data_IF_495997690622
#
_entry.id   IF_495997690622
#
_cell.length_a   1.000
_cell.length_b   1.000
_cell.length_c   1.000
_cell.angle_alpha   90.00
_cell.angle_beta   90.00
_cell.angle_gamma   90.00
#
_symmetry.space_group_name_H-M   'P 1'
#
loop_
_entity.id
_entity.type
_entity.pdbx_description
1 polymer ?
#
# COMPACT_ATOMS: atom_id res chain seq x y z
N UNK A 1 36.08 0.82 -39.49
CA UNK A 1 34.33 1.02 -39.82
C UNK A 1 34.18 1.24 -38.30
N UNK A 2 34.19 1.93 -37.53
CA UNK A 2 33.61 2.47 -36.32
C UNK A 2 32.31 2.44 -36.20
N UNK A 3 31.77 1.55 -35.15
CA UNK A 3 30.14 1.37 -34.98
C UNK A 3 29.99 2.93 -34.28
N UNK A 4 28.34 3.54 -34.65
CA UNK A 4 28.18 5.01 -34.00
C UNK A 4 28.04 4.15 -32.28
N UNK A 5 27.96 5.16 -31.45
CA UNK A 5 27.77 4.55 -30.15
C UNK A 5 26.01 5.55 -30.12
N UNK A 6 25.59 4.52 -29.02
CA UNK A 6 23.98 5.25 -28.78
C UNK A 6 23.98 5.59 -27.40
N UNK A 7 23.94 7.02 -27.57
CA UNK A 7 23.90 8.09 -26.62
C UNK A 7 23.11 7.45 -25.62
N UNK A 8 23.35 7.34 -24.56
CA UNK A 8 22.85 7.15 -23.03
C UNK A 8 21.87 8.18 -22.84
N UNK A 9 20.80 8.44 -23.56
CA UNK A 9 19.60 9.30 -22.78
C UNK A 9 19.71 9.61 -21.42
N UNK A 10 20.10 10.61 -20.78
CA UNK A 10 20.26 10.75 -19.59
C UNK A 10 18.68 11.48 -18.79
N UNK A 11 17.67 10.41 -19.23
CA UNK A 11 17.01 10.25 -18.20
C UNK A 11 16.57 10.76 -16.77
N UNK A 12 17.37 11.64 -16.53
CA UNK A 12 17.47 11.86 -15.08
C UNK A 12 15.20 11.70 -14.82
N UNK A 13 14.83 10.84 -14.04
CA UNK A 13 13.84 10.51 -13.83
C UNK A 13 13.32 11.26 -12.28
N UNK A 14 12.50 12.44 -12.34
CA UNK A 14 12.33 13.40 -11.27
C UNK A 14 11.16 12.35 -11.01
N UNK A 15 11.69 11.78 -9.29
CA UNK A 15 10.77 11.48 -8.84
C UNK A 15 9.89 11.84 -8.51
N UNK A 16 8.67 10.91 -9.12
CA UNK A 16 7.35 11.54 -9.31
C UNK A 16 7.03 11.85 -7.39
N UNK A 17 6.16 12.65 -7.15
CA UNK A 17 5.87 12.97 -5.72
C UNK A 17 4.62 12.18 -5.56
N UNK A 18 5.01 11.94 -3.99
CA UNK A 18 3.54 11.31 -3.50
C UNK A 18 2.49 12.27 -2.74
N UNK A 19 1.32 12.18 -3.22
CA UNK A 19 -0.44 12.56 -3.09
C UNK A 19 -0.85 12.73 -1.26
N UNK A 20 -0.49 13.41 -1.02
CA UNK A 20 -1.22 13.42 0.83
C UNK A 20 -2.49 13.86 0.82
N UNK A 21 -3.70 13.27 1.48
CA UNK A 21 -4.90 13.75 0.92
C UNK A 21 -5.37 14.02 1.99
N UNK A 22 -5.78 15.22 2.64
CA UNK A 22 -6.61 15.63 4.19
C UNK A 22 -7.14 15.10 4.77
N UNK A 23 -7.81 13.47 4.11
CA UNK A 23 -8.93 13.24 4.61
C UNK A 23 -9.93 13.87 5.45
N UNK A 24 -11.06 13.51 6.20
CA UNK A 24 -11.75 14.16 6.40
C UNK A 24 -11.23 15.57 7.56
N UNK A 25 -11.65 17.08 7.07
CA UNK A 25 -10.92 17.81 7.53
C UNK A 25 -11.09 18.16 9.01
N UNK A 26 -12.22 17.38 9.31
CA UNK A 26 -12.52 18.41 10.75
C UNK A 26 -12.07 16.71 11.60
N UNK A 27 -11.18 16.47 11.18
CA UNK A 27 -10.41 14.73 11.75
C UNK A 27 -8.88 14.97 12.06
N UNK A 28 -8.54 14.36 12.29
CA UNK A 28 -7.10 13.76 12.48
C UNK A 28 -6.25 14.53 11.51
N UNK A 29 -6.70 14.24 10.19
CA UNK A 29 -5.72 14.09 9.36
C UNK A 29 -4.63 15.18 8.67
N UNK A 30 -5.30 16.50 8.87
CA UNK A 30 -4.91 17.84 9.06
C UNK A 30 -3.76 17.96 9.62
N UNK A 31 -4.05 18.07 10.83
CA UNK A 31 -3.16 17.73 12.06
C UNK A 31 -1.93 16.90 12.20
N UNK A 32 -1.56 15.37 11.44
CA UNK A 32 -1.25 14.80 11.23
C UNK A 32 -0.24 15.23 10.00
N UNK A 33 -0.49 15.33 8.74
CA UNK A 33 0.03 15.99 8.24
C UNK A 33 1.01 17.56 8.29
N UNK A 34 0.78 17.98 8.91
CA UNK A 34 1.10 19.55 9.34
C UNK A 34 2.60 19.21 10.59
N UNK A 35 2.20 17.81 11.28
CA UNK A 35 2.85 17.53 11.86
C UNK A 35 4.28 17.11 11.18
N UNK A 36 4.23 15.99 10.22
CA UNK A 36 4.78 15.31 9.46
C UNK A 36 5.97 16.17 8.57
N UNK A 37 5.45 17.00 8.00
CA UNK A 37 5.67 17.92 7.34
C UNK A 37 6.39 19.35 8.32
N UNK A 38 6.31 19.70 9.44
CA UNK A 38 7.30 19.98 9.92
C UNK A 38 8.18 19.82 10.68
N UNK A 39 7.99 17.91 10.59
CA UNK A 39 9.64 17.44 11.21
C UNK A 39 10.54 16.57 9.85
N UNK A 40 9.73 16.70 8.92
CA UNK A 40 10.42 16.20 7.69
C UNK A 40 10.55 17.31 6.72
N UNK A 41 10.91 18.82 6.86
CA UNK A 41 11.22 20.34 5.67
C UNK A 41 11.57 19.73 4.82
N UNK A 42 13.01 19.11 4.86
CA UNK A 42 13.42 18.58 3.89
C UNK A 42 12.84 17.59 2.75
N UNK A 43 12.00 16.59 3.19
CA UNK A 43 11.18 16.00 2.58
C UNK A 43 9.67 16.66 1.54
N UNK A 44 9.80 18.06 1.71
CA UNK A 44 8.28 18.95 1.39
C UNK A 44 8.62 19.07 -0.08
N UNK A 45 9.77 18.87 -0.79
CA UNK A 45 10.01 18.87 -2.39
C UNK A 45 9.54 17.04 -2.80
N UNK A 46 9.57 15.98 -1.97
CA UNK A 46 8.89 15.15 -2.46
C UNK A 46 7.68 14.88 -2.30
N UNK A 47 6.60 15.44 -2.00
CA UNK A 47 5.09 15.30 -1.48
C UNK A 47 4.39 16.48 -2.02
N UNK A 48 2.87 16.71 -2.52
CA UNK A 48 1.56 17.32 -2.94
C UNK A 48 0.69 17.08 -2.05
N UNK A 49 0.28 18.45 -1.39
CA UNK A 49 -1.13 17.88 -0.48
C UNK A 49 -2.22 18.65 -0.71
N UNK A 50 -2.98 17.58 -0.42
CA UNK A 50 -4.07 18.01 -0.94
C UNK A 50 -5.27 17.87 -0.08
N UNK A 51 -6.13 19.21 -0.41
CA UNK A 51 -6.94 19.54 0.59
C UNK A 51 -8.03 21.20 0.60
N UNK A 52 -8.71 21.17 1.36
CA UNK A 52 -9.55 22.43 1.37
C UNK A 52 -8.23 23.95 1.43
N UNK A 53 -9.30 24.79 1.07
CA UNK A 53 -8.46 26.06 0.62
C UNK A 53 -7.82 26.55 2.07
N UNK A 54 -8.64 26.71 2.55
CA UNK A 54 -8.42 27.49 3.87
C UNK A 54 -7.22 27.01 4.95
N UNK A 55 -7.32 25.31 5.24
CA UNK A 55 -6.04 25.00 5.72
C UNK A 55 -4.94 24.82 4.82
N UNK A 56 -5.06 24.43 4.02
CA UNK A 56 -3.69 25.05 2.71
C UNK A 56 -3.20 26.10 2.69
N UNK A 57 -3.71 26.95 2.48
CA UNK A 57 -3.25 28.11 3.10
C UNK A 57 -2.36 28.85 4.54
N UNK A 58 -2.87 27.95 5.55
CA UNK A 58 -2.84 28.13 6.98
C UNK A 58 -1.02 26.66 7.19
N UNK A 59 -0.67 26.05 5.90
CA UNK A 59 -0.03 25.01 6.22
C UNK A 59 1.43 25.46 6.24
N UNK A 60 1.93 25.88 7.18
CA UNK A 60 3.65 25.97 6.93
C UNK A 60 4.58 25.00 6.53
N UNK A 61 4.09 25.33 4.87
CA UNK A 61 4.89 24.13 4.14
C UNK A 61 6.09 24.53 2.92
N UNK A 62 7.14 24.00 2.52
CA UNK A 62 7.38 24.57 0.80
C UNK A 62 7.10 23.33 -0.20
N UNK A 63 5.67 21.93 0.70
CA UNK A 63 5.25 21.52 -0.25
C UNK A 63 4.25 22.08 -1.38
N UNK A 64 4.41 21.60 -2.48
CA UNK A 64 2.95 21.61 -3.20
C UNK A 64 1.42 21.93 -3.29
N UNK A 65 0.74 22.57 -3.15
CA UNK A 65 -0.94 22.38 -2.44
C UNK A 65 -1.36 22.55 -3.82
N UNK A 66 -2.71 21.37 -3.46
CA UNK A 66 -3.83 21.34 -4.26
C UNK A 66 -4.95 21.17 -3.38
N UNK A 67 -5.86 22.78 -3.84
CA UNK A 67 -7.11 23.21 -3.26
C UNK A 67 -8.01 22.05 -3.67
N UNK A 68 -8.76 21.70 -3.20
CA UNK A 68 -10.39 20.96 -3.45
C UNK A 68 -11.34 21.52 -2.19
N UNK A 69 -12.77 21.39 -3.34
CA UNK A 69 -13.88 21.69 -2.56
C UNK A 69 -14.18 23.37 -2.35
N UNK A 70 -15.57 23.76 -1.63
CA UNK A 70 -15.52 25.10 -1.90
C UNK A 70 -14.61 25.98 -1.43
N UNK A 71 -13.57 27.24 -1.67
CA UNK A 71 -12.76 28.14 -1.54
C UNK A 71 -13.12 28.17 0.06
N UNK A 72 -14.45 29.00 0.33
CA UNK A 72 -15.11 29.39 1.38
C UNK A 72 -15.21 28.14 3.23
N UNK A 73 -15.03 26.71 2.51
CA UNK A 73 -15.34 26.08 3.49
C UNK A 73 -14.14 26.21 4.46
N UNK A 74 -14.71 26.00 5.78
CA UNK A 74 -13.95 26.03 7.00
C UNK A 74 -14.42 24.65 7.95
N UNK A 75 -13.63 23.70 8.03
CA UNK A 75 -13.68 22.69 9.08
C UNK A 75 -13.65 23.39 10.23
N UNK A 76 -14.49 22.60 11.13
CA UNK A 76 -14.62 22.66 12.81
C UNK A 76 -13.97 21.31 13.53
N UNK A 77 -12.73 21.48 14.12
CA UNK A 77 -12.39 20.14 14.36
C UNK A 77 -13.14 19.81 15.16
N UNK A 78 -12.95 18.32 15.04
CA UNK A 78 -14.13 17.16 15.84
C UNK A 78 -15.45 17.17 15.74
N UNK A 79 -16.08 17.78 14.18
CA UNK A 79 -17.21 18.18 14.39
C UNK A 79 -17.51 17.66 12.27
N UNK A 80 -17.21 16.39 12.19
CA UNK A 80 -17.52 16.50 10.97
C UNK A 80 -18.56 16.84 10.48
N UNK A 81 -18.73 17.51 9.07
CA UNK A 81 -19.91 17.87 8.09
C UNK A 81 -19.83 16.88 6.93
N UNK A 82 -21.57 17.03 6.11
CA UNK A 82 -21.15 17.03 5.17
C UNK A 82 -20.41 17.70 3.84
N UNK A 83 -20.51 18.87 3.90
CA UNK A 83 -19.19 19.43 3.24
C UNK A 83 -17.71 19.14 3.05
N UNK A 84 -17.60 18.69 4.87
CA UNK A 84 -16.01 17.70 4.80
C UNK A 84 -15.67 16.99 3.95
N UNK A 85 -16.74 15.92 4.12
CA UNK A 85 -16.86 14.74 3.57
C UNK A 85 -16.95 14.84 2.17
N UNK A 86 -17.31 15.90 1.50
CA UNK A 86 -17.18 16.24 0.32
C UNK A 86 -15.87 16.84 -0.42
N UNK A 87 -15.11 17.54 0.62
CA UNK A 87 -13.68 17.58 0.36
C UNK A 87 -12.73 16.62 0.56
N UNK A 88 -13.36 15.86 1.66
CA UNK A 88 -12.50 14.06 1.47
C UNK A 88 -12.43 13.57 0.22
N UNK A 89 -13.79 13.77 0.18
CA UNK A 89 -14.11 12.60 -1.44
C UNK A 89 -13.50 13.72 -2.31
N UNK A 90 -13.69 14.91 -3.02
CA UNK A 90 -13.07 15.78 -4.01
C UNK A 90 -11.27 15.38 -3.78
N UNK A 91 -10.80 15.54 -2.14
CA UNK A 91 -9.06 14.89 -2.40
C UNK A 91 -8.64 13.43 -3.03
N UNK A 92 -9.52 12.81 -2.24
CA UNK A 92 -9.17 11.19 -3.10
C UNK A 92 -9.43 11.27 -4.49
N UNK A 93 -10.28 11.48 -5.55
CA UNK A 93 -10.90 11.45 -6.92
C UNK A 93 -9.36 12.40 -7.34
N UNK A 94 -8.78 13.63 -6.66
CA UNK A 94 -7.66 14.26 -6.82
C UNK A 94 -6.93 13.77 -7.24
N UNK A 95 -6.21 12.81 -5.98
CA UNK A 95 -5.02 12.03 -5.72
C UNK A 95 -5.09 10.68 -6.84
N UNK A 96 -6.55 10.35 -6.85
CA UNK A 96 -6.65 8.66 -7.54
C UNK A 96 -6.33 9.48 -9.62
N UNK A 97 -6.92 10.25 -9.80
CA UNK A 97 -6.76 10.90 -10.63
C UNK A 97 -5.07 10.97 -11.27
N UNK A 98 -4.78 11.91 -10.43
CA UNK A 98 -3.23 12.55 -10.77
C UNK A 98 -2.05 10.76 -10.49
N UNK A 99 -2.60 10.04 -9.89
CA UNK A 99 -1.89 8.66 -10.02
C UNK A 99 -2.28 7.78 -11.63
N UNK A 100 -3.15 8.14 -11.66
CA UNK A 100 -3.79 7.26 -13.00
C UNK A 100 -2.96 8.20 -14.13
N UNK A 101 -3.13 9.59 -14.05
CA UNK A 101 -2.10 10.03 -15.54
C UNK A 101 -0.68 10.29 -14.99
N UNK A 102 0.22 9.75 -13.73
CA UNK A 102 1.42 9.29 -13.49
C UNK A 102 1.96 10.64 -13.09
N UNK A 103 1.28 11.84 -12.56
CA UNK A 103 1.44 12.82 -12.00
C UNK A 103 2.13 12.31 -10.56
N UNK A 104 1.34 11.90 -9.96
CA UNK A 104 1.63 10.85 -8.49
C UNK A 104 2.25 9.59 -8.97
N UNK A 105 3.17 9.16 -7.93
CA UNK A 105 3.69 7.93 -8.19
C UNK A 105 2.82 7.07 -6.78
N UNK A 106 1.98 7.60 -5.89
CA UNK A 106 1.41 7.24 -5.11
C UNK A 106 0.24 7.91 -4.45
N UNK A 107 -0.75 7.48 -3.71
CA UNK A 107 -0.99 8.61 -2.48
C UNK A 107 -0.87 7.99 -1.20
N UNK A 108 -0.71 8.61 0.01
CA UNK A 108 -1.33 8.88 1.14
C UNK A 108 -2.05 9.40 1.87
N UNK A 109 -3.19 8.67 2.37
CA UNK A 109 -4.52 9.01 3.31
C UNK A 109 -4.27 9.17 4.73
N UNK A 110 -5.02 10.64 4.60
CA UNK A 110 -5.80 11.16 5.58
C UNK A 110 -6.78 10.13 6.17
N UNK A 111 -7.41 10.12 7.54
CA UNK A 111 -8.69 8.90 7.83
C UNK A 111 -9.70 9.89 7.70
N UNK A 112 -10.44 9.21 7.00
CA UNK A 112 -12.27 9.38 6.35
C UNK A 112 -13.37 8.99 7.16
N UNK A 113 -14.15 10.11 7.38
CA UNK A 113 -15.41 9.82 8.07
C UNK A 113 -16.51 8.77 7.27
N UNK A 114 -16.21 7.44 7.11
CA UNK A 114 -17.26 6.45 6.22
C UNK A 114 -18.61 6.79 6.52
N UNK A 115 -19.22 7.12 7.59
CA UNK A 115 -20.42 7.48 7.92
C UNK A 115 -20.82 8.23 7.27
N UNK A 116 -19.87 9.75 7.23
CA UNK A 116 -20.16 10.68 6.44
C UNK A 116 -20.57 10.50 4.79
N UNK A 117 -19.16 10.04 4.78
CA UNK A 117 -19.63 10.02 3.40
C UNK A 117 -20.61 9.06 2.50
N UNK A 118 -20.97 7.83 3.32
CA UNK A 118 -22.11 7.22 3.14
C UNK A 118 -23.19 8.07 3.00
N UNK A 119 -23.56 9.30 3.75
CA UNK A 119 -24.50 10.06 4.11
C UNK A 119 -24.52 10.99 2.75
N UNK A 120 -23.67 11.24 1.93
CA UNK A 120 -23.47 12.07 0.99
C UNK A 120 -22.98 10.96 -0.18
N UNK A 121 -23.79 9.89 -0.17
CA UNK A 121 -23.97 8.65 -1.30
C UNK A 121 -22.31 8.61 -1.85
N UNK A 122 -21.63 8.63 -1.25
CA UNK A 122 -20.08 8.02 -1.52
C UNK A 122 -20.47 5.89 -1.58
N UNK A 123 -20.11 5.75 -2.35
CA UNK A 123 -20.57 4.13 -2.81
C UNK A 123 -19.87 3.20 -2.25
N UNK A 124 -18.98 3.50 -1.95
CA UNK A 124 -17.58 2.38 -1.36
C UNK A 124 -17.74 1.97 -0.07
N UNK A 125 -17.48 0.95 0.49
CA UNK A 125 -17.07 0.69 2.14
C UNK A 125 -15.74 1.10 2.25
N UNK A 126 -14.61 1.95 1.74
CA UNK A 126 -13.71 1.96 2.16
C UNK A 126 -12.92 2.49 1.27
N UNK A 127 -11.71 3.64 1.63
CA UNK A 127 -10.71 3.73 0.56
C UNK A 127 -10.00 2.82 -0.31
N UNK A 128 -9.83 1.90 -0.18
CA UNK A 128 -9.55 0.32 -0.82
C UNK A 128 -10.01 0.22 -2.02
N UNK A 129 -11.35 0.17 -2.04
CA UNK A 129 -12.48 0.09 -2.83
C UNK A 129 -12.20 1.10 -3.54
N UNK A 130 -12.67 2.11 -3.49
CA UNK A 130 -12.80 3.64 -3.92
C UNK A 130 -11.04 3.72 -5.29
N UNK A 131 -9.69 3.46 -4.70
CA UNK A 131 -8.93 3.41 -5.35
C UNK A 131 -8.99 2.21 -6.39
N UNK A 132 -9.74 1.10 -6.31
CA UNK A 132 -9.40 -0.30 -6.66
C UNK A 132 -10.53 0.06 -8.06
N UNK A 133 -11.05 1.18 -8.10
CA UNK A 133 -12.62 1.29 -8.92
C UNK A 133 -11.68 2.28 -9.64
N UNK A 134 -11.22 2.96 -9.34
CA UNK A 134 -10.46 3.98 -10.12
C UNK A 134 -9.27 3.77 -10.73
N UNK A 135 -8.26 3.04 -10.32
CA UNK A 135 -7.13 2.34 -11.26
C UNK A 135 -7.52 0.85 -12.07
N UNK A 136 -8.11 0.30 -11.42
CA UNK A 136 -8.65 -1.30 -12.37
C UNK A 136 -7.75 -2.09 -11.01
N UNK A 137 -8.11 -3.33 -11.56
CA UNK A 137 -7.53 -4.50 -10.80
C UNK A 137 -7.71 -4.82 -9.20
N UNK A 138 -7.33 -6.00 -8.71
CA UNK A 138 -7.80 -6.46 -7.55
C UNK A 138 -6.83 -5.98 -6.81
N UNK A 139 -7.24 -5.48 -5.39
CA UNK A 139 -6.34 -4.52 -4.58
C UNK A 139 -6.04 -5.64 -3.59
N UNK A 140 -4.84 -5.82 -3.06
CA UNK A 140 -4.13 -6.81 -2.02
C UNK A 140 -3.43 -5.67 -0.85
N UNK A 141 -3.79 -6.14 0.46
CA UNK A 141 -3.81 -5.41 1.52
C UNK A 141 -1.97 -6.01 1.78
N UNK A 142 -1.30 -5.09 2.79
CA UNK A 142 0.42 -5.37 2.70
C UNK A 142 0.58 -4.88 3.75
N UNK A 143 1.10 -5.31 4.86
CA UNK A 143 1.78 -4.21 5.71
C UNK A 143 3.51 -4.18 5.62
N UNK A 144 4.04 -3.29 5.91
CA UNK A 144 5.49 -2.89 5.94
C UNK A 144 5.83 -2.39 7.47
N UNK A 145 6.66 -2.90 7.88
CA UNK A 145 7.17 -1.92 9.19
C UNK A 145 8.53 -2.85 9.77
N UNK A 146 9.65 -1.80 9.82
CA UNK A 146 10.81 -2.28 10.26
C UNK A 146 11.32 -3.21 9.08
N UNK A 147 11.94 -5.01 9.36
CA UNK A 147 11.94 -5.84 8.76
C UNK A 147 11.43 -6.46 8.25
N UNK A 148 10.23 -6.30 8.76
CA UNK A 148 8.80 -7.31 7.75
C UNK A 148 7.62 -7.21 7.21
N UNK A 149 7.36 -7.88 5.92
CA UNK A 149 6.37 -7.41 5.25
C UNK A 149 5.83 -8.59 5.24
N UNK A 150 4.21 -8.12 4.88
CA UNK A 150 3.40 -9.26 5.13
C UNK A 150 2.17 -8.60 4.40
N UNK A 151 1.82 -9.81 3.39
CA UNK A 151 1.10 -9.25 2.71
C UNK A 151 -0.27 -10.49 2.65
N UNK A 152 -1.54 -9.86 2.55
CA UNK A 152 -2.65 -10.89 3.56
C UNK A 152 -3.24 -10.96 2.09
N UNK A 153 -3.66 -12.56 2.51
CA UNK A 153 -4.45 -13.18 1.33
C UNK A 153 -6.18 -12.97 1.22
N UNK A 154 -6.15 -12.46 2.56
CA UNK A 154 -7.68 -12.52 2.70
C UNK A 154 -7.81 -11.33 3.99
N UNK A 155 -8.67 -10.43 3.83
CA UNK A 155 -8.62 -9.20 4.76
C UNK A 155 -10.46 -8.96 4.97
N UNK A 156 -10.60 -8.34 6.17
CA UNK A 156 -12.35 -8.24 6.52
C UNK A 156 -13.58 -8.89 6.02
N UNK A 157 -12.82 -10.57 6.28
CA UNK A 157 -13.82 -11.41 6.28
C UNK A 157 -14.34 -12.31 7.21
N UNK A 158 -15.42 -12.58 7.80
CA UNK A 158 -15.63 -13.49 8.75
C UNK A 158 -14.58 -14.75 9.25
N UNK A 159 -14.43 -14.99 9.79
CA UNK A 159 -12.89 -16.10 10.43
C UNK A 159 -13.53 -17.52 9.30
N UNK A 160 -14.86 -17.86 9.76
CA UNK A 160 -15.07 -19.02 9.29
C UNK A 160 -15.04 -19.23 7.98
N UNK A 161 -15.28 -18.01 6.90
CA UNK A 161 -15.52 -17.80 5.34
C UNK A 161 -13.87 -18.35 4.90
N UNK A 162 -13.23 -17.94 5.66
CA UNK A 162 -11.15 -17.97 5.23
C UNK A 162 -10.93 -19.12 4.10
N UNK A 163 -11.29 -19.95 5.17
CA UNK A 163 -10.94 -21.63 4.37
C UNK A 163 -11.80 -21.52 3.03
N UNK A 164 -12.91 -21.25 3.14
CA UNK A 164 -13.60 -20.84 1.58
C UNK A 164 -13.36 -20.25 0.59
N UNK A 165 -12.80 -19.14 1.13
CA UNK A 165 -11.82 -17.89 0.41
C UNK A 165 -10.97 -18.18 -0.31
N UNK A 166 -9.72 -19.14 0.08
CA UNK A 166 -9.02 -19.34 -0.46
C UNK A 166 -8.64 -20.58 -1.74
N UNK A 167 -8.10 -20.07 -2.57
CA UNK A 167 -8.58 -21.19 -4.23
C UNK A 167 -6.96 -20.43 -4.62
N UNK A 168 -6.75 -21.22 -6.08
CA UNK A 168 -5.75 -20.81 -6.89
C UNK A 168 -5.25 -19.98 -6.99
N UNK A 169 -6.80 -18.73 -7.36
CA UNK A 169 -6.67 -17.25 -8.22
C UNK A 169 -5.89 -16.31 -7.33
N UNK A 170 -6.58 -16.21 -5.80
CA UNK A 170 -6.42 -15.80 -5.02
C UNK A 170 -4.56 -15.54 -4.09
N UNK A 171 -4.75 -17.13 -4.04
CA UNK A 171 -3.00 -17.51 -4.16
C UNK A 171 -2.22 -16.83 -4.63
N UNK A 172 -2.36 -16.68 -6.01
CA UNK A 172 -1.45 -16.39 -6.97
C UNK A 172 -1.51 -14.93 -7.16
N UNK A 173 -2.54 -14.26 -6.97
CA UNK A 173 -2.73 -12.64 -6.54
C UNK A 173 -1.57 -12.40 -6.05
N UNK A 174 -2.00 -12.75 -4.20
CA UNK A 174 -1.04 -12.74 -3.21
C UNK A 174 0.26 -13.06 -3.53
N UNK A 175 0.63 -13.90 -3.70
CA UNK A 175 2.28 -14.42 -4.48
C UNK A 175 2.80 -13.41 -5.27
N UNK A 176 2.05 -12.72 -6.50
CA UNK A 176 2.51 -11.67 -7.58
C UNK A 176 2.73 -10.81 -6.60
N UNK A 177 1.56 -10.33 -5.90
CA UNK A 177 1.83 -9.16 -5.20
C UNK A 177 2.99 -8.63 -4.35
N UNK A 178 3.24 -9.87 -3.28
CA UNK A 178 4.20 -10.39 -2.43
C UNK A 178 5.43 -10.28 -3.46
N UNK A 179 6.02 -10.56 -4.60
CA UNK A 179 6.76 -10.75 -4.99
C UNK A 179 7.30 -9.28 -5.73
N UNK A 180 6.75 -8.63 -5.50
CA UNK A 180 6.43 -7.32 -6.64
C UNK A 180 7.18 -6.24 -5.70
N UNK A 181 6.84 -6.60 -4.31
CA UNK A 181 6.08 -6.04 -3.31
C UNK A 181 8.19 -6.33 -2.82
N UNK A 182 8.79 -7.31 -2.40
CA UNK A 182 9.97 -8.05 -2.29
C UNK A 182 10.90 -7.22 -3.25
N UNK A 183 10.24 -7.23 -4.34
CA UNK A 183 11.83 -6.47 -5.67
C UNK A 183 11.80 -5.40 -5.39
N UNK A 184 10.44 -4.29 -5.33
CA UNK A 184 10.23 -3.06 -4.84
C UNK A 184 10.91 -2.16 -3.99
N UNK A 185 11.32 -2.97 -2.49
CA UNK A 185 11.52 -2.56 -1.53
C UNK A 185 13.12 -3.14 -0.85
N UNK A 186 13.66 -2.52 -0.50
CA UNK A 186 14.76 -3.28 0.50
C UNK A 186 14.68 -3.70 1.40
N UNK A 187 15.70 -4.90 2.50
CA UNK A 187 15.21 -5.21 3.24
C UNK A 187 16.01 -4.55 3.95
N UNK A 188 15.93 -3.02 4.96
CA UNK A 188 16.05 -2.40 5.43
C UNK A 188 16.26 -2.93 6.78
N UNK A 189 16.96 -2.75 7.93
CA UNK A 189 17.15 -3.16 9.20
C UNK A 189 16.48 -2.04 10.17
N UNK A 190 16.39 -0.85 9.86
CA UNK A 190 15.40 -0.06 10.45
C UNK A 190 15.32 0.85 9.46
N UNK A 191 13.76 1.83 9.83
CA UNK A 191 13.34 3.10 9.09
C UNK A 191 14.68 3.88 8.21
N UNK A 192 15.60 3.97 9.57
CA UNK A 192 16.87 5.01 9.06
C UNK A 192 17.90 4.43 8.18
N UNK A 193 17.81 3.01 7.91
CA UNK A 193 18.70 2.49 7.07
C UNK A 193 18.21 3.01 5.17
N UNK A 194 16.49 3.16 5.56
CA UNK A 194 16.43 3.89 4.03
C UNK A 194 17.59 5.06 3.76
N UNK A 195 18.16 4.46 2.18
CA UNK A 195 18.54 5.59 1.57
C UNK A 195 17.66 6.01 0.62
N UNK A 196 18.35 7.51 -0.06
CA UNK A 196 17.73 8.19 -1.20
C UNK A 196 18.26 7.32 -2.15
N UNK A 197 18.81 6.40 -2.09
CA UNK A 197 19.81 5.77 -3.48
C UNK A 197 18.61 5.24 -4.44
N UNK A 198 17.96 5.40 -5.49
CA UNK A 198 17.36 3.82 -6.09
C UNK A 198 17.72 2.34 -5.88
N UNK A 199 16.92 2.47 -5.08
CA UNK A 199 17.06 0.56 -4.85
C UNK A 199 16.88 -0.11 -6.35
N UNK A 200 17.60 -1.16 -6.38
CA UNK A 200 17.94 -1.56 -7.52
C UNK A 200 18.44 -3.34 -7.35
N UNK A 201 17.30 -4.22 -7.35
CA UNK A 201 17.94 -5.55 -6.88
C UNK A 201 18.73 -6.19 -8.20
N UNK A 202 19.57 -6.77 -8.19
CA UNK A 202 20.14 -7.45 -9.13
C UNK A 202 19.26 -8.34 -9.78
N UNK A 203 19.32 -8.19 -11.63
CA UNK A 203 18.87 -9.36 -12.37
C UNK A 203 18.45 -10.88 -11.73
N UNK A 204 19.05 -10.77 -11.30
CA UNK A 204 18.51 -12.81 -11.15
C UNK A 204 18.47 -12.88 -9.83
N UNK A 205 18.07 -11.72 -9.25
CA UNK A 205 17.29 -11.83 -7.89
C UNK A 205 15.65 -12.35 -7.80
N UNK A 206 15.55 -13.72 -6.69
CA UNK A 206 14.35 -14.85 -6.69
C UNK A 206 13.78 -14.58 -5.25
N UNK A 207 12.88 -13.55 -5.00
CA UNK A 207 12.28 -13.21 -3.98
C UNK A 207 11.86 -14.71 -3.13
N UNK A 208 12.13 -14.75 -1.87
CA UNK A 208 11.85 -15.66 -0.77
C UNK A 208 10.56 -15.27 -0.06
N UNK A 209 9.94 -16.10 -0.43
CA UNK A 209 8.34 -15.96 0.34
C UNK A 209 7.57 -16.95 1.17
N UNK A 210 7.55 -16.94 2.06
CA UNK A 210 6.94 -17.45 3.11
C UNK A 210 5.56 -17.46 2.79
N UNK A 211 5.08 -18.77 3.14
CA UNK A 211 3.90 -18.86 3.22
C UNK A 211 3.30 -19.76 4.54
N UNK A 212 2.46 -18.12 5.14
CA UNK A 212 2.10 -19.15 6.64
C UNK A 212 1.20 -20.31 6.28
N UNK A 213 0.75 -21.47 7.24
CA UNK A 213 0.04 -22.11 7.62
C UNK A 213 -1.89 -21.42 8.02
N UNK A 214 -3.07 -22.24 7.79
CA UNK A 214 -4.28 -21.66 7.91
C UNK A 214 -4.87 -22.27 9.16
N UNK A 215 -3.79 -23.58 9.30
CA UNK A 215 -4.57 -24.46 10.49
C UNK A 215 -2.95 -24.26 11.29
N UNK A 216 -3.13 -24.28 12.58
CA UNK A 216 -2.09 -24.53 14.00
C UNK A 216 -0.87 -25.77 12.62
N UNK A 217 0.62 -24.91 13.32
CA UNK A 217 0.95 -26.39 12.85
C UNK A 217 1.42 -26.51 11.20
N UNK A 218 0.43 -25.98 10.02
CA UNK A 218 0.30 -26.27 8.71
C UNK A 218 -0.46 -27.12 8.74
N UNK A 219 -0.99 -27.84 9.81
CA UNK A 219 -2.31 -28.52 10.30
C UNK A 219 -1.40 -30.12 9.88
N UNK A 220 -0.49 -30.30 10.49
CA UNK A 220 0.25 -31.55 10.97
C UNK A 220 -0.17 -32.34 10.36
N UNK A 221 -0.14 -32.33 8.66
CA UNK A 221 -0.05 -33.30 7.95
C UNK A 221 -1.58 -34.21 7.54
N UNK A 222 -2.13 -32.88 7.90
CA UNK A 222 -3.81 -33.75 8.33
C UNK A 222 -4.60 -34.09 9.77
N UNK A 223 -3.54 -33.80 11.06
CA UNK A 223 -3.80 -33.59 11.85
C UNK A 223 -4.93 -32.74 12.64
N UNK A 224 -4.73 -31.63 12.13
CA UNK A 224 -5.12 -30.34 13.05
C UNK A 224 -5.86 -29.67 11.49
N UNK A 225 -6.02 -30.03 10.39
CA UNK A 225 -7.10 -29.73 8.97
C UNK A 225 -5.86 -30.27 7.90
N UNK A 226 -7.05 -30.02 6.71
CA UNK A 226 -7.17 -30.46 5.59
C UNK A 226 -6.09 -29.89 4.47
N UNK A 227 -6.67 -28.24 4.49
CA UNK A 227 -6.67 -27.01 3.73
C UNK A 227 -5.10 -26.94 3.25
N UNK A 228 -4.38 -27.57 3.91
CA UNK A 228 -2.81 -27.05 3.55
C UNK A 228 -2.19 -27.94 2.40
N UNK A 229 -2.83 -29.65 2.78
CA UNK A 229 -2.43 -30.91 2.27
C UNK A 229 -3.34 -30.67 0.93
N UNK A 230 -4.44 -30.76 0.81
CA UNK A 230 -5.21 -30.85 -0.24
C UNK A 230 -5.80 -29.54 -1.76
N UNK A 231 -5.42 -28.35 -0.24
CA UNK A 231 -5.44 -27.27 -1.48
C UNK A 231 -4.75 -26.44 -1.59
N UNK A 232 -4.02 -26.01 -0.36
CA UNK A 232 -2.53 -24.82 -0.42
C UNK A 232 -1.46 -25.11 -1.29
N UNK A 233 -1.07 -26.22 -0.08
CA UNK A 233 0.45 -26.62 -0.60
C UNK A 233 0.40 -27.41 -2.27
N UNK A 234 -0.48 -28.02 -2.60
CA UNK A 234 -0.70 -28.62 -4.13
C UNK A 234 -0.75 -26.91 -5.32
N UNK A 235 -1.69 -26.22 -4.86
CA UNK A 235 -1.75 -24.69 -5.56
C UNK A 235 -0.42 -24.11 -5.49
N UNK A 236 0.61 -23.91 -4.08
CA UNK A 236 1.52 -23.29 -3.90
C UNK A 236 2.55 -23.74 -5.35
N UNK A 237 2.70 -25.24 -5.11
CA UNK A 237 3.77 -26.50 -5.74
C UNK A 237 3.78 -25.35 -7.18
N UNK A 238 2.11 -25.24 -7.76
CA UNK A 238 2.01 -25.08 -9.45
C UNK A 238 2.28 -23.87 -9.43
N UNK A 239 2.49 -22.74 -8.60
CA UNK A 239 2.61 -21.24 -8.76
C UNK A 239 4.34 -20.93 -8.44
N UNK A 240 4.99 -22.19 -8.06
CA UNK A 240 6.45 -22.62 -8.04
C UNK A 240 6.98 -22.05 -9.39
N UNK A 241 6.42 -22.59 -10.54
CA UNK A 241 6.70 -22.17 -11.55
C UNK A 241 6.68 -20.71 -12.14
N UNK A 242 5.80 -19.66 -11.43
CA UNK A 242 6.13 -18.32 -11.94
C UNK A 242 6.85 -17.58 -10.75
N UNK A 243 7.07 -18.07 -9.79
CA UNK A 243 7.42 -17.67 -8.22
C UNK A 243 8.47 -18.84 -7.35
N UNK A 244 9.61 -18.76 -8.17
CA UNK A 244 10.61 -20.37 -7.69
C UNK A 244 10.99 -20.26 -6.24
N UNK A 245 10.94 -18.75 -5.62
CA UNK A 245 11.16 -18.97 -3.67
C UNK A 245 9.76 -18.73 -3.28
N UNK A 246 8.98 -19.27 -3.50
CA UNK A 246 7.61 -19.01 -2.56
C UNK A 246 8.28 -21.32 -1.73
N UNK A 247 7.61 -20.54 -0.59
CA UNK A 247 7.40 -22.04 0.05
C UNK A 247 6.07 -22.45 0.09
N UNK A 248 5.87 -23.45 1.10
CA UNK A 248 4.55 -24.55 0.99
C UNK A 248 4.17 -23.83 2.49
N UNK A 249 3.14 -24.15 2.89
CA UNK A 249 2.53 -23.39 4.12
C UNK A 249 3.32 -24.24 4.69
N UNK A 250 3.99 -23.12 5.93
CA UNK A 250 4.80 -23.18 6.99
C UNK A 250 4.24 -22.88 8.28
N UNK A 251 4.42 -23.68 9.63
CA UNK A 251 3.76 -23.57 11.07
C UNK A 251 4.19 -21.52 10.93
N UNK A 252 3.03 -21.09 11.59
CA UNK A 252 2.56 -19.60 11.89
C UNK A 252 3.40 -19.07 12.95
N UNK A 253 3.81 -19.83 14.09
CA UNK A 253 4.48 -19.98 15.38
C UNK A 253 6.23 -19.81 15.12
N UNK A 254 6.48 -20.70 14.01
CA UNK A 254 8.19 -20.85 13.51
C UNK A 254 8.14 -19.66 12.54
N UNK A 255 7.43 -19.34 11.41
CA UNK A 255 7.72 -18.31 10.31
C UNK A 255 8.42 -17.67 10.38
N UNK A 256 7.39 -16.51 11.55
CA UNK A 256 8.02 -15.27 11.32
C UNK A 256 9.08 -15.63 12.39
N UNK A 257 9.98 -15.80 12.98
CA UNK A 257 10.99 -16.17 13.39
C UNK A 257 11.95 -15.97 12.33
N UNK A 258 11.99 -16.91 11.41
CA UNK A 258 12.20 -17.26 10.49
C UNK A 258 12.50 -15.80 8.98
N UNK A 259 11.33 -15.01 9.51
CA UNK A 259 11.72 -13.58 8.64
C UNK A 259 12.14 -12.61 9.36
N UNK A 260 12.43 -12.52 10.72
CA UNK A 260 13.15 -11.63 11.45
C UNK A 260 15.20 -11.67 10.86
N UNK A 261 15.82 -12.86 11.13
CA UNK A 261 17.36 -12.77 10.28
C UNK A 261 17.35 -12.94 8.81
N UNK A 262 16.08 -12.68 8.21
CA UNK A 262 16.12 -12.53 6.91
C UNK A 262 16.51 -13.86 6.06
N UNK A 263 15.25 -14.92 6.00
CA UNK A 263 14.90 -16.46 5.79
C UNK A 263 14.35 -15.97 4.30
N UNK A 264 13.59 -14.72 4.64
CA UNK A 264 12.44 -14.96 3.76
C UNK A 264 12.42 -12.86 3.00
N UNK A 265 12.05 -12.24 2.22
CA UNK A 265 12.40 -11.36 1.89
C UNK A 265 10.89 -10.27 1.89
#
# INVERSE_FOLDING_TARGET
>A
MARPGVARADRAHAMKKLALTCGDPAGVGPEIIAAWLAAHADAAGDVVVIGPTQWLANLATAAEKIAVGLDDFKATPGQPDADGALVAWAAMERAAAGCAHGEFSGVVTGPISKERLARIGYPYPGQTEFFAARWGGEPVMAFCGGRLRVVLATWHIPLHEVARSLGPHLLRRTAAAASELALALPVAASVSDWTDEPFSRESDFVPRIGVCGLNPHAGESGLLGYEERDLLNPALLLLRAEYPGLSQCEPDDTLFTGALPGEFD
#
